data_IF_484768353357
#
_entry.id   IF_484768353357
#
_cell.length_a   1.000
_cell.length_b   1.000
_cell.length_c   1.000
_cell.angle_alpha   90.00
_cell.angle_beta   90.00
_cell.angle_gamma   90.00
#
_symmetry.space_group_name_H-M   'P 1'
#
loop_
_entity.id
_entity.type
_entity.pdbx_description
1 polymer ?
#
# COMPACT_ATOMS: atom_id res chain seq x y z
N UNK A 1 -12.00 8.00 -14.00
CA UNK A 1 -12.21 8.11 -12.52
C UNK A 1 -10.40 7.41 -12.37
N UNK A 2 -9.75 8.35 -11.18
CA UNK A 2 -8.29 7.89 -10.82
C UNK A 2 -8.97 6.02 -10.36
N UNK A 3 -8.22 5.32 -11.22
CA UNK A 3 -7.82 3.94 -10.61
C UNK A 3 -6.60 3.71 -9.88
N UNK A 4 -6.88 2.77 -9.54
CA UNK A 4 -5.51 2.26 -8.18
C UNK A 4 -4.88 1.18 -8.67
N UNK A 5 -4.30 0.94 -9.89
CA UNK A 5 -3.16 0.37 -9.92
C UNK A 5 -2.16 -0.05 -9.18
N UNK A 6 -1.88 -1.10 -8.77
CA UNK A 6 -0.86 -2.09 -8.39
C UNK A 6 0.27 -2.26 -9.46
N UNK A 7 1.46 -1.67 -9.24
CA UNK A 7 2.35 -1.52 -10.11
C UNK A 7 3.88 -2.59 -9.61
N UNK A 8 3.65 -3.25 -8.39
CA UNK A 8 4.45 -3.75 -8.15
C UNK A 8 4.51 -4.83 -6.61
N UNK A 9 4.34 -5.61 -6.81
CA UNK A 9 4.81 -6.48 -4.93
C UNK A 9 6.13 -7.32 -4.97
N UNK A 10 6.39 -7.17 -4.20
CA UNK A 10 7.81 -7.40 -3.93
C UNK A 10 7.85 -8.23 -2.18
N UNK A 11 8.01 -9.39 -2.07
CA UNK A 11 8.47 -9.90 -1.16
C UNK A 11 10.25 -9.52 -0.36
N UNK A 12 10.03 -8.80 0.67
CA UNK A 12 10.91 -8.24 1.23
C UNK A 12 11.42 -9.07 2.75
N UNK A 13 12.38 -10.14 3.09
CA UNK A 13 12.79 -11.07 4.08
C UNK A 13 13.64 -10.04 5.14
N UNK A 14 12.83 -9.78 6.28
CA UNK A 14 13.83 -8.50 7.35
C UNK A 14 14.28 -9.50 8.00
N UNK A 15 15.41 -9.89 8.47
CA UNK A 15 15.86 -10.84 9.72
C UNK A 15 16.31 -9.60 11.10
N UNK A 16 15.08 -9.79 11.97
CA UNK A 16 14.83 -9.65 12.77
C UNK A 16 15.67 -10.76 14.13
N UNK A 17 16.49 -9.97 15.38
CA UNK A 17 17.14 -11.29 16.47
C UNK A 17 16.46 -12.46 16.82
N UNK A 18 14.86 -12.31 16.75
CA UNK A 18 14.05 -13.29 17.40
C UNK A 18 13.32 -14.20 16.34
N UNK A 19 13.66 -13.66 15.10
CA UNK A 19 13.38 -14.44 13.53
C UNK A 19 13.08 -13.57 12.46
N UNK A 20 13.12 -14.38 11.40
CA UNK A 20 12.49 -14.03 10.03
C UNK A 20 11.35 -13.43 9.28
N UNK A 21 10.82 -12.04 9.39
CA UNK A 21 9.64 -11.48 9.19
C UNK A 21 9.71 -11.86 8.19
N UNK A 22 8.58 -11.68 6.83
CA UNK A 22 8.25 -11.51 5.58
C UNK A 22 7.64 -10.24 5.61
N UNK A 23 7.72 -9.55 4.75
CA UNK A 23 7.01 -8.05 4.74
C UNK A 23 7.05 -8.29 2.69
N UNK A 24 5.23 -8.26 2.78
CA UNK A 24 5.35 -7.70 1.23
C UNK A 24 5.31 -5.86 1.47
N UNK A 25 5.98 -5.65 0.32
CA UNK A 25 6.21 -4.08 -0.55
C UNK A 25 5.33 -4.27 -1.63
N UNK A 26 3.76 -3.04 -1.85
CA UNK A 26 3.32 -3.33 -2.18
C UNK A 26 3.00 -1.63 -2.54
N UNK A 27 3.62 -1.54 -4.19
CA UNK A 27 3.70 -0.14 -4.56
C UNK A 27 2.58 -0.43 -5.42
N UNK A 28 1.61 0.98 -5.28
CA UNK A 28 0.08 1.55 -6.18
C UNK A 28 0.42 2.36 -6.87
N UNK A 29 -0.21 3.21 -7.72
CA UNK A 29 -0.36 4.30 -8.61
C UNK A 29 -2.02 4.69 -8.62
N UNK A 30 -1.86 5.85 -8.18
CA UNK A 30 -3.35 6.48 -8.21
C UNK A 30 -3.55 7.55 -8.91
N UNK A 31 -4.61 6.84 -10.52
CA UNK A 31 -4.11 7.85 -11.89
C UNK A 31 -2.70 8.43 -12.23
N UNK A 32 -2.20 9.54 -12.83
CA UNK A 32 -0.51 9.92 -12.77
C UNK A 32 -0.71 11.07 -11.72
N UNK A 33 -1.29 10.99 -10.60
CA UNK A 33 -0.82 12.06 -9.43
C UNK A 33 0.02 11.42 -8.46
N UNK A 34 -0.64 10.23 -8.21
CA UNK A 34 0.53 9.61 -6.92
C UNK A 34 1.19 8.36 -7.30
N UNK A 35 2.11 7.88 -6.74
CA UNK A 35 2.75 6.83 -7.00
C UNK A 35 3.15 6.48 -5.65
N UNK A 36 2.92 5.61 -4.43
CA UNK A 36 2.93 5.54 -3.08
C UNK A 36 3.23 3.78 -2.75
N UNK A 37 3.94 3.56 -1.83
CA UNK A 37 4.22 2.08 -1.37
C UNK A 37 3.82 1.99 0.02
N UNK A 38 2.64 0.63 0.13
CA UNK A 38 2.30 0.15 1.55
C UNK A 38 3.52 -1.27 1.87
N UNK A 39 3.86 -1.42 3.25
CA UNK A 39 4.03 -3.01 3.49
C UNK A 39 3.59 -3.70 4.49
N UNK A 40 3.17 -4.40 3.97
CA UNK A 40 1.82 -5.81 4.72
C UNK A 40 2.95 -6.74 5.01
N UNK A 41 2.62 -7.30 6.25
CA UNK A 41 2.96 -8.47 7.10
C UNK A 41 2.40 -9.81 6.49
N UNK A 42 3.28 -11.12 5.81
CA UNK A 42 2.59 -11.90 5.77
C UNK A 42 1.49 -12.29 5.61
N UNK A 43 1.46 -12.45 7.17
CA UNK A 43 0.34 -12.58 7.80
C UNK A 43 -1.12 -11.96 7.87
N UNK A 44 -0.59 -11.37 7.31
CA UNK A 44 -1.80 -9.98 6.95
C UNK A 44 -1.88 -9.74 5.36
N UNK A 45 -1.27 -10.67 4.49
CA UNK A 45 -1.37 -10.46 3.03
C UNK A 45 -2.58 -10.95 2.53
N UNK A 46 -3.60 -10.45 2.38
CA UNK A 46 -4.97 -10.72 1.62
C UNK A 46 -5.69 -9.80 1.06
N UNK A 47 -6.13 -10.01 -0.07
CA UNK A 47 -6.75 -8.85 -0.91
C UNK A 47 -7.46 -8.12 -0.31
N UNK A 48 -8.10 -7.84 0.43
CA UNK A 48 -9.28 -7.32 1.10
C UNK A 48 -7.88 -6.05 2.52
N UNK A 49 -7.37 -6.95 2.69
CA UNK A 49 -6.69 -5.96 4.03
C UNK A 49 -5.67 -4.77 3.15
N UNK A 50 -5.20 -5.67 1.71
CA UNK A 50 -4.13 -4.65 0.32
C UNK A 50 -5.01 -3.76 0.28
N UNK A 51 -6.47 -3.95 0.05
CA UNK A 51 -7.47 -2.68 -0.42
C UNK A 51 -7.62 -1.98 0.74
N UNK A 52 -7.61 -2.21 1.85
CA UNK A 52 -8.07 -1.80 3.18
C UNK A 52 -6.61 -0.40 3.26
N UNK A 53 -5.71 -1.21 3.56
CA UNK A 53 -4.32 -0.32 3.69
C UNK A 53 -4.22 0.68 2.55
N UNK A 54 -4.42 0.26 1.19
CA UNK A 54 -4.31 1.08 0.70
C UNK A 54 -5.35 2.59 0.22
N UNK A 55 -6.50 2.47 0.51
CA UNK A 55 -7.46 2.99 0.74
C UNK A 55 -7.03 3.96 1.72
N UNK A 56 -6.73 3.50 3.41
CA UNK A 56 -6.85 4.16 4.20
C UNK A 56 -4.86 5.45 4.10
N UNK A 57 -3.93 4.68 3.34
CA UNK A 57 -2.99 5.14 2.89
C UNK A 57 -3.13 6.29 1.83
N UNK A 58 -4.44 6.02 0.67
CA UNK A 58 -4.92 7.23 -0.39
C UNK A 58 -5.49 8.39 0.29
N UNK A 59 -6.67 8.15 1.35
CA UNK A 59 -7.15 8.92 2.21
C UNK A 59 -6.29 10.08 2.82
N UNK A 60 -5.40 9.59 3.67
CA UNK A 60 -4.46 9.91 4.39
C UNK A 60 -3.55 10.94 3.74
N UNK A 61 -3.24 10.82 2.73
CA UNK A 61 -2.33 11.03 1.78
C UNK A 61 -3.12 12.71 0.58
N UNK A 62 -4.23 12.18 0.62
CA UNK A 62 -4.98 12.72 0.13
C UNK A 62 -5.48 14.06 0.64
N UNK A 63 -6.01 13.78 2.05
CA UNK A 63 -6.41 14.61 2.66
C UNK A 63 -4.79 15.80 2.91
N UNK A 64 -3.86 15.28 3.34
CA UNK A 64 -2.72 16.30 3.38
C UNK A 64 -2.23 16.90 2.23
N UNK A 65 -2.44 16.44 0.99
CA UNK A 65 -2.40 17.42 -0.63
C UNK A 65 -3.58 17.91 -0.78
N UNK A 66 -4.75 18.20 0.45
CA UNK A 66 -5.56 18.78 0.16
C UNK A 66 -6.97 18.70 -1.07
N UNK A 67 -6.29 17.22 -1.35
CA UNK A 67 -7.36 16.81 -2.27
C UNK A 67 -8.77 15.88 -2.01
N UNK A 68 -9.57 16.23 -2.22
CA UNK A 68 -10.98 15.92 -2.09
C UNK A 68 -11.26 14.32 -3.05
N UNK A 69 -11.79 13.51 -2.24
CA UNK A 69 -11.46 12.10 -3.05
C UNK A 69 -13.67 12.18 -2.97
N UNK A 70 -13.45 11.94 -4.55
CA UNK A 70 -14.90 11.50 -4.91
C UNK A 70 -14.96 9.82 -5.27
N UNK A 71 -15.08 9.03 -4.49
CA UNK A 71 -15.07 7.66 -4.74
C UNK A 71 -16.59 6.74 -4.59
#
# INVERSE_FOLDING_TARGET
MPVVEIVSIRPIRIKKKDGAIIVYRICYRYGDILTACVWIDEDKFSPENIRKMIKADLETRLKEVGGKIEV
#
